data_IF_422127291456
#
_entry.id   IF_422127291456
#
_cell.length_a   1.000
_cell.length_b   1.000
_cell.length_c   1.000
_cell.angle_alpha   90.00
_cell.angle_beta   90.00
_cell.angle_gamma   90.00
#
_symmetry.space_group_name_H-M   'P 1'
#
loop_
_entity.id
_entity.type
_entity.pdbx_description
1 polymer ?
#
# COMPACT_ATOMS: atom_id res chain seq x y z
N UNK A 1 2.49 0.18 -12.14
CA UNK A 1 1.61 -0.88 -10.79
C UNK A 1 2.71 -0.29 -9.88
N UNK A 2 2.03 -0.08 -8.61
CA UNK A 2 2.68 0.61 -7.18
C UNK A 2 2.84 -0.63 -6.31
N UNK A 3 3.75 -0.66 -5.53
CA UNK A 3 4.28 -1.79 -4.51
C UNK A 3 3.83 -0.56 -3.11
N UNK A 4 3.16 -1.36 -2.06
CA UNK A 4 2.15 -1.06 -1.13
C UNK A 4 3.03 -1.47 -0.01
N UNK A 5 3.49 -0.87 1.30
CA UNK A 5 4.51 -1.46 2.14
C UNK A 5 3.89 -0.87 3.56
N UNK A 6 3.06 -0.99 4.28
CA UNK A 6 2.78 -0.59 5.64
C UNK A 6 3.24 -1.73 6.73
N UNK A 7 3.41 -1.27 8.28
CA UNK A 7 3.21 -1.57 9.37
C UNK A 7 2.00 -1.66 10.00
N UNK A 8 1.94 -3.45 10.40
CA UNK A 8 0.66 -3.75 11.24
C UNK A 8 1.09 -4.41 12.56
N UNK A 9 1.21 -3.61 13.62
CA UNK A 9 1.57 -3.81 14.90
C UNK A 9 3.46 -3.97 14.80
N UNK A 10 3.93 -5.25 14.95
CA UNK A 10 5.05 -5.37 14.74
C UNK A 10 5.55 -5.84 13.28
N UNK A 11 4.65 -6.58 12.42
CA UNK A 11 4.84 -6.55 11.07
C UNK A 11 4.92 -5.84 10.01
N UNK A 12 5.75 -6.08 9.38
CA UNK A 12 5.80 -5.18 7.68
C UNK A 12 5.39 -6.40 6.63
N UNK A 13 3.81 -5.44 6.36
CA UNK A 13 3.04 -6.29 5.32
C UNK A 13 3.43 -5.38 3.75
N UNK A 14 3.03 -6.09 2.96
CA UNK A 14 3.56 -5.26 1.48
C UNK A 14 2.18 -6.41 -0.04
N UNK A 15 2.19 -4.95 -0.78
CA UNK A 15 1.06 -5.89 -1.59
C UNK A 15 1.21 -5.19 -3.10
N UNK A 16 1.22 -5.75 -4.22
CA UNK A 16 1.16 -5.33 -4.98
C UNK A 16 -0.54 -4.94 -5.76
N UNK A 17 -0.40 -3.46 -6.05
CA UNK A 17 -1.57 -2.65 -6.58
C UNK A 17 -1.85 -1.72 -7.60
N UNK A 18 -3.23 -1.70 -8.17
CA UNK A 18 -3.07 -1.43 -9.52
C UNK A 18 -3.44 0.13 -9.85
N UNK A 19 -3.10 1.15 -10.01
CA UNK A 19 -3.37 2.68 -10.28
C UNK A 19 -5.11 2.61 -9.59
N UNK A 20 -5.53 2.03 -10.39
CA UNK A 20 -7.51 1.98 -10.09
C UNK A 20 -7.94 1.29 -8.53
N UNK A 21 -7.16 0.43 -8.52
CA UNK A 21 -7.61 -0.47 -6.83
C UNK A 21 -7.03 0.51 -5.89
N UNK A 22 -5.80 1.48 -5.79
CA UNK A 22 -5.14 2.34 -5.34
C UNK A 22 -5.83 3.07 -3.87
N UNK A 23 -6.84 4.08 -4.76
CA UNK A 23 -7.53 4.87 -4.23
C UNK A 23 -8.32 3.62 -2.38
N UNK A 24 -9.33 2.98 -3.37
CA UNK A 24 -10.37 1.92 -2.83
C UNK A 24 -8.99 0.70 -1.56
N UNK A 25 -8.19 0.56 -1.85
CA UNK A 25 -7.18 -0.42 -1.08
C UNK A 25 -7.10 0.98 0.37
N UNK A 26 -6.03 1.91 -0.10
CA UNK A 26 -5.52 3.08 1.04
C UNK A 26 -6.80 3.32 1.45
N UNK A 27 -8.16 3.21 1.04
CA UNK A 27 -9.44 3.52 2.18
C UNK A 27 -10.07 2.51 3.14
N UNK A 28 -9.28 1.25 2.77
CA UNK A 28 -10.19 0.00 2.87
C UNK A 28 -9.22 -0.72 4.16
N UNK A 29 -7.90 -0.72 3.63
CA UNK A 29 -6.67 -0.80 4.41
C UNK A 29 -6.82 0.25 5.64
N UNK A 30 -6.85 0.06 6.63
CA UNK A 30 -6.37 1.65 7.18
C UNK A 30 -5.06 1.00 7.76
N UNK A 31 -4.31 1.28 6.92
CA UNK A 31 -2.62 1.13 7.06
C UNK A 31 -2.74 2.62 7.11
N UNK A 32 -2.00 2.73 8.38
CA UNK A 32 -2.07 3.79 9.26
C UNK A 32 -1.79 4.96 8.37
N UNK A 33 -1.39 6.15 9.39
CA UNK A 33 -0.09 6.91 9.28
C UNK A 33 0.87 7.18 8.59
N UNK A 34 1.29 5.19 8.05
CA UNK A 34 2.40 4.73 7.96
C UNK A 34 2.41 4.16 6.97
N UNK A 35 2.28 4.42 5.54
CA UNK A 35 2.77 3.41 4.44
C UNK A 35 3.23 4.11 3.28
N UNK A 36 4.31 3.55 2.98
CA UNK A 36 4.98 3.67 1.87
C UNK A 36 4.38 3.43 0.41
N UNK A 37 4.25 4.51 -0.44
CA UNK A 37 3.81 3.94 -1.90
C UNK A 37 4.46 4.03 -2.48
N UNK A 38 5.62 3.49 -3.80
CA UNK A 38 5.71 3.23 -4.63
C UNK A 38 5.49 2.63 -5.67
N UNK A 39 5.54 3.56 -6.86
CA UNK A 39 5.44 3.77 -8.18
C UNK A 39 6.20 2.61 -8.86
N UNK A 40 5.79 1.89 -9.11
CA UNK A 40 6.79 1.09 -10.11
C UNK A 40 7.18 1.24 -11.24
N UNK A 41 7.84 1.48 -11.90
CA UNK A 41 8.94 2.24 -13.17
C UNK A 41 7.88 0.83 -14.62
N UNK A 42 7.53 1.03 -15.66
CA UNK A 42 7.59 0.41 -16.49
C UNK A 42 8.41 -0.17 -17.43
#
# INVERSE_FOLDING_TARGET
>A
MFLVTWIEGEEVNYRLVKKQELPTFMAAAALGKHAIIQKLAS
#
